data_IF_508060872010
#
_entry.id   IF_508060872010
#
_cell.length_a   1.000
_cell.length_b   1.000
_cell.length_c   1.000
_cell.angle_alpha   90.00
_cell.angle_beta   90.00
_cell.angle_gamma   90.00
#
_symmetry.space_group_name_H-M   'P 1'
#
loop_
_entity.id
_entity.type
_entity.pdbx_description
1 polymer ?
#
# COMPACT_ATOMS: atom_id res chain seq x y z
N UNK A 1 -30.18 26.24 -26.87
CA UNK A 1 -30.98 26.77 -28.40
C UNK A 1 -30.52 25.29 -28.98
N UNK A 2 -31.13 24.71 -30.40
CA UNK A 2 -30.95 23.84 -31.16
C UNK A 2 -30.06 24.43 -32.17
N UNK A 3 -28.90 23.68 -32.09
CA UNK A 3 -27.78 24.93 -32.86
C UNK A 3 -28.52 24.05 -34.33
N UNK A 4 -28.92 25.22 -35.44
CA UNK A 4 -29.31 24.99 -36.56
C UNK A 4 -28.23 24.11 -37.78
N UNK A 5 -27.90 23.49 -38.22
CA UNK A 5 -27.17 22.23 -38.90
C UNK A 5 -26.66 22.70 -40.43
N UNK A 6 -28.17 23.22 -41.24
CA UNK A 6 -27.80 23.37 -42.30
C UNK A 6 -28.33 25.17 -42.73
N UNK A 7 -27.47 25.73 -42.86
CA UNK A 7 -27.66 27.29 -43.59
C UNK A 7 -27.73 27.67 -45.12
N UNK A 8 -29.53 28.34 -45.36
CA UNK A 8 -29.34 28.39 -46.95
C UNK A 8 -28.08 29.37 -47.42
N UNK A 9 -27.64 29.85 -46.44
CA UNK A 9 -26.47 30.84 -47.10
C UNK A 9 -24.88 31.16 -46.01
N UNK A 10 -24.54 32.18 -45.54
CA UNK A 10 -23.40 31.82 -45.00
C UNK A 10 -23.85 32.32 -43.43
N UNK A 11 -23.45 31.51 -42.25
CA UNK A 11 -23.70 31.96 -40.81
C UNK A 11 -22.85 33.30 -40.48
N UNK A 12 -23.12 34.05 -39.47
CA UNK A 12 -22.18 35.04 -38.68
C UNK A 12 -20.72 34.41 -38.19
N UNK A 13 -20.61 32.77 -37.61
CA UNK A 13 -19.42 32.53 -37.18
C UNK A 13 -18.65 31.66 -38.67
N UNK A 14 -19.49 31.19 -40.01
CA UNK A 14 -18.55 31.02 -41.16
C UNK A 14 -17.67 32.32 -41.55
N UNK A 15 -18.69 33.30 -41.79
CA UNK A 15 -18.02 34.78 -42.21
C UNK A 15 -16.94 35.00 -41.29
N UNK A 16 -17.43 34.70 -39.89
CA UNK A 16 -15.90 35.29 -39.35
C UNK A 16 -14.55 34.65 -39.31
N UNK A 17 -14.93 33.24 -39.80
CA UNK A 17 -14.10 32.18 -40.23
C UNK A 17 -13.21 32.29 -41.42
N UNK A 18 -13.71 32.42 -42.19
CA UNK A 18 -13.30 32.95 -44.20
C UNK A 18 -12.26 34.28 -43.84
N UNK A 19 -13.03 35.12 -42.56
CA UNK A 19 -12.07 36.71 -42.90
C UNK A 19 -10.57 36.30 -42.26
N UNK A 20 -10.28 35.01 -41.11
CA UNK A 20 -9.30 34.63 -40.77
C UNK A 20 -8.23 34.21 -41.58
N UNK A 21 -6.87 34.34 -41.59
CA UNK A 21 -5.64 33.47 -42.36
C UNK A 21 -6.37 31.99 -41.89
N UNK A 22 -5.76 31.00 -42.45
CA UNK A 22 -5.07 29.52 -41.67
C UNK A 22 -4.30 29.64 -40.64
N UNK A 23 -4.50 29.11 -39.66
CA UNK A 23 -4.19 29.85 -38.27
C UNK A 23 -4.32 28.23 -37.39
N UNK A 24 -4.36 28.46 -36.17
CA UNK A 24 -4.42 27.51 -34.99
C UNK A 24 -6.02 27.10 -34.93
N UNK A 25 -6.66 28.20 -34.82
CA UNK A 25 -8.28 27.75 -34.96
C UNK A 25 -8.95 27.37 -36.12
N UNK A 26 -8.49 27.51 -36.82
CA UNK A 26 -8.85 27.72 -38.58
C UNK A 26 -8.24 26.89 -39.82
N UNK A 27 -8.74 26.05 -40.03
CA UNK A 27 -7.73 25.09 -41.61
C UNK A 27 -9.50 25.28 -42.77
N UNK A 28 -8.63 25.75 -43.70
CA UNK A 28 -9.19 25.38 -44.86
C UNK A 28 -8.93 23.88 -45.45
N UNK A 29 -10.34 23.57 -46.45
CA UNK A 29 -9.76 22.34 -47.56
C UNK A 29 -10.90 22.35 -48.59
N UNK A 30 -10.09 22.25 -49.46
CA UNK A 30 -10.86 22.41 -50.47
C UNK A 30 -11.74 20.77 -50.86
N UNK A 31 -11.87 19.99 -50.54
CA UNK A 31 -12.68 18.67 -50.50
C UNK A 31 -12.75 17.99 -49.32
N UNK A 32 -14.07 16.85 -49.03
CA UNK A 32 -13.84 16.11 -48.14
C UNK A 32 -12.62 14.96 -47.75
N UNK A 33 -12.15 14.58 -49.13
CA UNK A 33 -10.81 13.46 -49.34
C UNK A 33 -9.75 14.16 -48.16
N UNK A 34 -9.41 15.60 -48.58
CA UNK A 34 -8.39 16.53 -48.13
C UNK A 34 -8.38 16.58 -46.32
N UNK A 35 -9.33 16.11 -45.32
CA UNK A 35 -9.64 16.39 -44.11
C UNK A 35 -8.68 14.69 -43.91
N UNK A 36 -7.58 14.80 -42.92
CA UNK A 36 -6.81 13.64 -42.53
C UNK A 36 -7.31 13.47 -40.78
N UNK A 37 -7.26 12.20 -40.34
CA UNK A 37 -7.60 12.23 -38.78
C UNK A 37 -6.92 12.97 -37.99
N UNK A 38 -5.18 13.12 -38.64
CA UNK A 38 -4.31 14.12 -38.28
C UNK A 38 -4.89 15.61 -38.41
N UNK A 39 -5.83 15.58 -38.55
CA UNK A 39 -6.24 17.58 -38.72
C UNK A 39 -7.07 17.38 -37.23
N UNK A 40 -8.01 16.50 -37.52
CA UNK A 40 -9.03 16.35 -36.19
C UNK A 40 -8.44 15.89 -34.79
N UNK A 41 -7.55 15.32 -35.02
CA UNK A 41 -6.54 15.35 -33.63
C UNK A 41 -5.97 15.80 -33.07
N UNK A 42 -5.54 16.96 -34.00
CA UNK A 42 -4.74 18.18 -33.64
C UNK A 42 -5.69 19.09 -33.24
N UNK A 43 -6.69 19.40 -33.26
CA UNK A 43 -7.59 20.27 -32.99
C UNK A 43 -8.53 19.63 -31.30
N UNK A 44 -8.53 18.26 -31.43
CA UNK A 44 -8.79 18.08 -30.35
C UNK A 44 -7.84 18.48 -29.07
N UNK A 45 -6.82 18.08 -29.65
CA UNK A 45 -5.66 18.39 -28.71
C UNK A 45 -5.02 19.88 -28.37
N UNK A 46 -5.79 20.55 -29.14
CA UNK A 46 -5.24 22.34 -28.97
C UNK A 46 -6.15 22.38 -27.52
N UNK A 47 -5.69 23.61 -26.73
CA UNK A 47 -6.27 24.16 -26.01
C UNK A 47 -7.55 24.95 -26.06
N UNK A 48 -8.05 25.26 -27.50
CA UNK A 48 -8.98 25.64 -28.03
C UNK A 48 -9.90 25.46 -28.33
N UNK A 49 -9.59 24.24 -29.34
CA UNK A 49 -10.00 23.31 -30.38
C UNK A 49 -9.84 24.17 -32.03
N UNK A 50 -10.61 23.99 -32.42
CA UNK A 50 -10.94 24.80 -34.16
C UNK A 50 -12.07 24.68 -35.13
N UNK A 51 -12.15 24.84 -35.96
CA UNK A 51 -13.08 24.56 -36.93
C UNK A 51 -12.08 24.57 -38.23
N UNK A 52 -12.76 23.28 -39.32
CA UNK A 52 -12.45 23.16 -40.48
C UNK A 52 -13.18 23.43 -41.34
N UNK A 53 -12.97 24.54 -42.52
CA UNK A 53 -13.88 24.45 -43.71
C UNK A 53 -13.34 23.77 -44.79
N UNK A 54 -14.55 22.76 -45.23
CA UNK A 54 -14.50 21.87 -46.86
C UNK A 54 -15.34 22.84 -47.51
N UNK A 55 -14.71 22.85 -48.78
CA UNK A 55 -15.36 23.54 -50.01
C UNK A 55 -14.59 25.45 -49.69
N UNK A 56 -13.58 25.64 -49.19
CA UNK A 56 -12.81 26.51 -49.37
C UNK A 56 -11.59 26.58 -49.70
N UNK A 57 -11.48 27.22 -50.55
CA UNK A 57 -9.92 27.32 -51.05
C UNK A 57 -9.21 28.56 -50.29
N UNK A 58 -7.45 28.63 -50.45
CA UNK A 58 -7.06 30.09 -49.65
C UNK A 58 -6.74 30.75 -50.93
N UNK A 59 -6.48 32.11 -50.73
CA UNK A 59 -6.39 33.29 -51.45
C UNK A 59 -5.73 34.34 -50.92
N UNK A 60 -4.45 34.71 -51.47
CA UNK A 60 -4.16 35.90 -51.15
C UNK A 60 -4.68 36.97 -51.76
N UNK A 61 -5.51 38.11 -51.22
CA UNK A 61 -5.93 39.26 -51.17
C UNK A 61 -4.61 40.31 -51.73
N UNK A 62 -5.28 41.16 -52.63
CA UNK A 62 -4.16 43.02 -53.15
C UNK A 62 -3.28 43.20 -51.45
N UNK A 63 -4.04 43.26 -50.38
CA UNK A 63 -3.42 43.75 -49.30
C UNK A 63 -2.50 42.60 -48.88
N UNK A 64 -2.06 41.40 -49.32
CA UNK A 64 -0.91 40.21 -49.05
C UNK A 64 -1.89 39.98 -47.72
N UNK A 65 -2.85 40.14 -47.40
CA UNK A 65 -3.27 38.95 -46.59
C UNK A 65 -4.28 37.84 -46.87
N UNK A 66 -3.98 36.92 -46.59
CA UNK A 66 -4.71 35.15 -46.77
C UNK A 66 -6.05 35.06 -45.99
N UNK A 67 -7.20 34.71 -46.75
CA UNK A 67 -8.34 34.55 -46.71
C UNK A 67 -8.74 33.19 -47.52
N UNK A 68 -10.16 32.93 -46.67
CA UNK A 68 -10.76 31.57 -47.53
C UNK A 68 -12.14 32.60 -48.29
N UNK A 69 -11.84 31.08 -49.62
CA UNK A 69 -12.58 31.43 -50.79
C UNK A 69 -13.80 30.43 -50.95
N UNK A 70 -14.48 30.76 -50.73
CA UNK A 70 -15.93 29.08 -50.83
C UNK A 70 -15.86 29.24 -52.23
N UNK A 71 -15.11 27.78 -53.13
CA UNK A 71 -15.33 26.61 -53.81
C UNK A 71 -16.57 26.10 -54.00
N UNK A 72 -17.35 25.18 -52.52
CA UNK A 72 -18.26 24.95 -52.84
C UNK A 72 -17.11 23.30 -52.49
N UNK A 73 -18.07 22.10 -52.32
CA UNK A 73 -18.06 20.85 -51.84
C UNK A 73 -19.22 20.02 -52.20
N UNK A 74 -18.79 18.47 -52.34
CA UNK A 74 -20.33 18.01 -52.18
C UNK A 74 -20.80 17.37 -50.51
N UNK A 75 -21.74 17.48 -50.42
CA UNK A 75 -22.36 17.80 -49.08
C UNK A 75 -23.34 16.49 -49.03
N UNK A 76 -23.28 15.55 -49.98
CA UNK A 76 -24.17 14.44 -49.62
C UNK A 76 -23.61 13.59 -48.15
N UNK A 77 -25.07 12.72 -47.96
CA UNK A 77 -24.66 11.80 -46.90
C UNK A 77 -23.08 10.75 -46.81
N UNK A 78 -22.84 10.18 -47.93
CA UNK A 78 -21.41 9.99 -47.97
C UNK A 78 -20.42 10.57 -47.54
N UNK A 79 -20.24 12.08 -48.00
CA UNK A 79 -19.27 12.84 -47.52
C UNK A 79 -19.49 12.83 -45.72
N UNK A 80 -20.87 13.34 -45.35
CA UNK A 80 -20.71 13.62 -44.22
C UNK A 80 -20.59 12.21 -43.38
N UNK A 81 -21.09 11.07 -43.52
CA UNK A 81 -20.85 9.57 -42.82
C UNK A 81 -18.94 9.87 -43.07
N UNK A 82 -17.99 9.73 -44.24
CA UNK A 82 -16.86 10.02 -44.28
C UNK A 82 -16.07 10.66 -43.46
N UNK A 83 -16.79 12.00 -42.81
CA UNK A 83 -16.23 12.61 -42.14
C UNK A 83 -16.30 12.06 -40.65
N UNK A 84 -17.86 11.77 -40.23
CA UNK A 84 -18.21 10.61 -39.11
C UNK A 84 -17.21 10.01 -38.45
N UNK A 85 -16.65 8.68 -39.82
CA UNK A 85 -15.89 8.12 -39.56
C UNK A 85 -14.56 8.00 -39.17
N UNK A 86 -13.91 9.55 -40.12
CA UNK A 86 -12.88 9.78 -39.31
C UNK A 86 -12.47 9.89 -37.96
N UNK A 87 -13.64 10.84 -37.63
CA UNK A 87 -13.53 10.82 -36.00
C UNK A 87 -13.87 10.01 -35.24
N UNK A 88 -14.92 9.14 -35.69
CA UNK A 88 -14.89 7.36 -34.40
C UNK A 88 -13.76 7.10 -34.64
N UNK A 89 -12.57 6.85 -35.84
CA UNK A 89 -11.26 6.27 -35.99
C UNK A 89 -10.35 6.72 -35.31
N UNK A 90 -10.67 8.00 -34.22
CA UNK A 90 -10.16 8.19 -33.59
C UNK A 90 -9.86 7.63 -32.39
N UNK A 91 -8.86 7.80 -31.12
CA UNK A 91 -8.89 7.48 -29.76
C UNK A 91 -8.11 8.39 -28.96
N UNK A 92 -8.96 9.30 -27.90
CA UNK A 92 -10.84 8.75 -27.64
C UNK A 92 -11.44 9.28 -28.86
N UNK A 93 -12.85 8.33 -28.80
CA UNK A 93 -13.34 9.45 -30.68
C UNK A 93 -13.22 10.98 -29.85
N UNK A 94 -12.99 11.50 -31.16
CA UNK A 94 -12.90 12.87 -31.74
C UNK A 94 -14.54 13.30 -31.47
N UNK A 95 -15.02 13.83 -30.99
CA UNK A 95 -16.60 14.89 -31.05
C UNK A 95 -16.41 15.64 -31.61
N UNK A 96 -17.27 16.05 -33.17
CA UNK A 96 -17.40 17.08 -34.18
C UNK A 96 -18.30 17.27 -34.65
N UNK A 97 -18.87 18.42 -34.66
CA UNK A 97 -20.07 19.25 -35.00
C UNK A 97 -19.82 19.52 -36.56
N UNK A 98 -20.83 19.00 -37.30
CA UNK A 98 -21.13 18.92 -38.72
C UNK A 98 -21.96 20.34 -38.87
N UNK A 99 -21.85 20.80 -39.93
CA UNK A 99 -22.27 22.57 -40.35
C UNK A 99 -22.51 22.58 -41.54
N UNK A 100 -23.89 22.53 -42.45
CA UNK A 100 -23.50 22.42 -44.02
C UNK A 100 -23.97 24.21 -44.35
N UNK A 101 -23.18 24.82 -44.89
CA UNK A 101 -23.32 26.63 -45.25
C UNK A 101 -23.29 26.70 -46.68
N UNK A 102 -24.28 27.64 -47.23
CA UNK A 102 -24.46 28.37 -48.04
C UNK A 102 -25.18 27.29 -49.14
N UNK A 103 -26.21 26.86 -48.97
CA UNK A 103 -26.63 25.18 -49.91
C UNK A 103 -27.40 26.02 -50.64
N UNK A 104 -27.96 27.62 -50.82
CA UNK A 104 -28.31 28.12 -52.07
C UNK A 104 -27.92 28.39 -53.02
N UNK A 105 -26.43 28.16 -53.27
CA UNK A 105 -25.19 28.30 -53.95
C UNK A 105 -24.08 27.67 -54.34
N UNK A 106 -22.80 27.84 -53.43
CA UNK A 106 -22.14 26.64 -53.11
C UNK A 106 -21.92 26.07 -52.34
N UNK A 107 -22.18 24.96 -51.74
CA UNK A 107 -22.60 24.44 -50.38
C UNK A 107 -21.12 24.13 -49.87
N UNK A 108 -21.14 23.99 -48.35
CA UNK A 108 -19.47 23.52 -48.05
C UNK A 108 -19.85 23.22 -46.56
N UNK A 109 -19.08 22.66 -45.87
CA UNK A 109 -19.32 22.40 -44.56
C UNK A 109 -18.36 23.03 -43.39
N UNK A 110 -18.81 23.34 -42.24
CA UNK A 110 -18.09 23.84 -41.53
C UNK A 110 -18.00 22.62 -40.43
N UNK A 111 -16.86 22.54 -40.17
CA UNK A 111 -16.29 21.06 -39.19
C UNK A 111 -15.91 22.06 -37.89
N UNK A 112 -16.58 22.03 -36.61
CA UNK A 112 -16.50 22.51 -35.69
C UNK A 112 -15.66 21.19 -34.57
N UNK A 113 -14.46 21.35 -34.00
CA UNK A 113 -13.47 20.62 -33.17
C UNK A 113 -13.63 21.14 -32.05
N UNK A 114 -14.45 20.81 -31.23
CA UNK A 114 -13.88 21.50 -29.70
C UNK A 114 -12.62 20.90 -29.27
N UNK A 115 -12.12 21.81 -27.85
CA UNK A 115 -10.53 21.33 -27.19
C UNK A 115 -11.45 19.67 -26.63
N UNK A 116 -10.50 18.98 -26.68
CA UNK A 116 -10.81 17.29 -26.11
C UNK A 116 -10.76 17.57 -24.50
N UNK A 117 -12.01 16.78 -23.66
CA UNK A 117 -11.65 16.59 -22.26
C UNK A 117 -10.65 15.54 -22.18
N UNK A 118 -10.58 14.40 -23.08
CA UNK A 118 -9.95 13.20 -22.73
C UNK A 118 -8.08 12.95 -23.23
N UNK A 119 -8.00 14.50 -23.38
CA UNK A 119 -6.71 14.29 -24.01
C UNK A 119 -5.78 13.60 -23.06
N UNK A 120 -4.32 12.86 -24.04
CA UNK A 120 -4.17 13.21 -25.73
C UNK A 120 -4.94 12.59 -26.38
N UNK A 121 -5.67 12.73 -27.30
CA UNK A 121 -6.00 11.98 -28.24
C UNK A 121 -4.85 11.69 -29.42
N UNK A 122 -5.53 10.42 -30.32
CA UNK A 122 -4.25 9.99 -31.26
C UNK A 122 -5.14 9.44 -32.69
N UNK A 123 -5.03 9.15 -33.82
CA UNK A 123 -5.55 8.45 -35.09
C UNK A 123 -5.27 7.08 -34.62
N UNK A 124 -5.49 6.10 -35.58
CA UNK A 124 -5.75 4.99 -35.55
C UNK A 124 -4.69 3.79 -35.13
N UNK A 125 -4.10 5.30 -36.28
CA UNK A 125 -2.70 4.72 -36.53
C UNK A 125 -1.34 4.53 -34.82
N UNK A 126 -1.83 5.15 -34.03
CA UNK A 126 -1.34 6.35 -32.62
C UNK A 126 -0.43 7.05 -32.83
N UNK A 127 -0.75 8.12 -34.13
CA UNK A 127 -0.37 9.31 -33.97
C UNK A 127 -0.75 10.42 -33.35
N UNK A 128 0.20 10.91 -32.71
CA UNK A 128 -0.48 12.06 -31.83
C UNK A 128 0.18 13.52 -32.38
N UNK A 129 -0.92 14.33 -32.68
CA UNK A 129 -0.45 16.27 -33.33
C UNK A 129 -0.97 17.07 -32.39
N UNK A 130 -0.90 17.70 -32.45
CA UNK A 130 -1.66 19.06 -31.48
C UNK A 130 -1.48 20.28 -33.51
N UNK A 131 -2.07 21.34 -33.24
CA UNK A 131 -1.94 22.54 -33.66
C UNK A 131 -0.72 23.29 -33.21
N UNK A 132 0.33 23.82 -34.29
CA UNK A 132 1.35 24.54 -34.33
C UNK A 132 1.24 25.50 -35.30
N UNK A 133 0.34 26.98 -35.23
CA UNK A 133 -0.22 27.82 -36.56
C UNK A 133 -0.88 27.37 -37.24
N UNK A 134 -0.81 27.44 -38.27
CA UNK A 134 -1.43 27.03 -39.79
C UNK A 134 -1.08 25.28 -39.87
N UNK A 135 -0.67 24.50 -39.16
CA UNK A 135 0.19 23.26 -39.32
C UNK A 135 0.03 22.57 -38.13
N UNK A 136 -0.49 21.11 -38.31
CA UNK A 136 -0.69 19.90 -37.30
C UNK A 136 0.76 19.39 -37.12
N UNK A 137 1.02 19.69 -36.33
CA UNK A 137 2.62 19.22 -35.68
C UNK A 137 2.72 17.87 -34.73
N UNK A 138 3.28 17.02 -34.54
CA UNK A 138 3.57 15.59 -33.42
C UNK A 138 3.71 16.26 -32.53
N UNK A 139 3.06 15.86 -31.52
CA UNK A 139 3.26 16.11 -29.99
C UNK A 139 4.78 15.32 -29.68
N UNK A 140 5.52 16.00 -28.74
CA UNK A 140 6.35 15.38 -28.01
C UNK A 140 6.51 14.83 -26.86
N UNK A 141 7.16 13.88 -27.03
CA UNK A 141 7.35 12.76 -25.66
C UNK A 141 6.85 14.06 -23.94
N UNK A 142 7.52 14.49 -24.07
CA UNK A 142 7.32 15.43 -22.74
C UNK A 142 5.77 16.33 -22.73
N UNK A 143 5.28 16.81 -23.96
CA UNK A 143 3.44 17.53 -24.14
C UNK A 143 3.01 15.87 -23.51
N UNK A 144 3.45 14.94 -24.11
CA UNK A 144 2.31 13.80 -24.19
C UNK A 144 2.16 13.40 -22.88
N UNK A 145 3.27 13.37 -22.24
CA UNK A 145 3.31 12.44 -20.89
C UNK A 145 2.94 13.92 -19.85
N UNK A 146 3.32 14.90 -20.20
CA UNK A 146 2.33 16.23 -19.56
C UNK A 146 0.62 15.89 -19.21
N UNK A 147 -0.02 15.76 -20.83
CA UNK A 147 -1.39 15.04 -20.87
C UNK A 147 -1.96 14.44 -20.31
N UNK A 148 -1.01 12.70 -20.06
CA UNK A 148 -0.94 11.95 -19.34
C UNK A 148 -1.55 11.84 -18.54
N UNK A 149 -0.41 12.71 -17.52
CA UNK A 149 -0.35 12.99 -16.06
C UNK A 149 -1.42 14.02 -15.75
N UNK A 150 -1.85 14.90 -16.69
CA UNK A 150 -3.13 16.06 -16.49
C UNK A 150 -4.14 15.01 -16.00
N UNK A 151 -4.47 14.16 -17.06
CA UNK A 151 -5.77 13.32 -16.98
C UNK A 151 -5.94 12.15 -16.06
N UNK A 152 -4.89 11.79 -15.88
CA UNK A 152 -4.52 10.35 -14.53
C UNK A 152 -4.06 11.07 -13.24
N UNK A 153 -4.14 12.11 -13.16
CA UNK A 153 -3.58 13.16 -12.24
C UNK A 153 -3.90 13.14 -10.88
N UNK A 154 -5.77 13.26 -10.54
CA UNK A 154 -6.48 12.95 -9.82
C UNK A 154 -6.55 11.55 -9.40
N UNK A 155 -6.30 10.58 -10.07
CA UNK A 155 -6.43 8.67 -10.13
C UNK A 155 -5.52 9.01 -9.61
N UNK A 156 -4.32 9.51 -9.54
CA UNK A 156 -3.47 9.12 -8.85
C UNK A 156 -3.15 10.05 -7.62
N UNK A 157 -3.17 10.90 -7.57
CA UNK A 157 -3.17 12.08 -6.36
C UNK A 157 -3.91 10.99 -5.01
N UNK A 158 -5.50 10.56 -5.80
CA UNK A 158 -6.51 9.57 -4.54
C UNK A 158 -6.26 8.60 -4.90
N UNK A 159 -5.21 7.87 -5.35
CA UNK A 159 -4.56 6.38 -4.71
C UNK A 159 -3.46 6.96 -3.76
N UNK A 160 -2.43 7.78 -4.07
CA UNK A 160 -1.51 8.05 -3.36
C UNK A 160 -2.34 9.01 -2.14
N UNK A 161 -3.24 9.39 -1.68
CA UNK A 161 -3.40 9.85 -0.47
C UNK A 161 -4.09 8.52 0.15
N UNK A 162 -4.84 7.85 -0.64
CA UNK A 162 -5.37 5.93 0.22
C UNK A 162 -4.32 5.97 0.75
N UNK A 163 -2.92 5.30 -0.35
CA UNK A 163 -2.16 4.64 0.29
C UNK A 163 -1.16 5.27 1.29
N UNK A 164 -1.32 6.43 1.63
CA UNK A 164 -0.71 7.14 2.69
C UNK A 164 -1.28 7.13 4.18
N UNK A 165 -3.06 7.44 3.95
CA UNK A 165 -2.94 7.15 5.00
C UNK A 165 -3.78 5.82 5.63
N UNK A 166 -3.68 4.84 4.66
CA UNK A 166 -3.10 3.33 5.01
C UNK A 166 -1.85 2.81 5.91
N UNK A 167 -0.79 3.70 4.95
CA UNK A 167 0.30 3.92 5.60
C UNK A 167 0.30 4.43 7.49
N UNK A 168 -0.15 5.71 7.56
CA UNK A 168 -0.42 6.12 8.79
C UNK A 168 -1.22 4.98 9.43
N UNK A 169 -2.14 4.50 8.91
CA UNK A 169 -3.02 3.69 10.02
C UNK A 169 -2.65 2.60 10.98
N UNK A 170 -1.30 1.85 9.71
CA UNK A 170 -0.76 0.79 9.96
C UNK A 170 0.61 1.56 11.04
N UNK A 171 1.26 2.61 10.85
CA UNK A 171 1.85 2.90 12.10
C UNK A 171 1.49 3.83 13.40
N UNK A 172 0.37 3.86 13.28
CA UNK A 172 -0.71 4.04 14.89
C UNK A 172 -0.79 2.56 15.33
N UNK A 173 -0.85 1.78 14.66
CA UNK A 173 -1.21 0.06 14.88
C UNK A 173 0.28 -0.27 15.85
N UNK A 174 1.05 -0.35 14.56
CA UNK A 174 2.51 -0.54 15.32
C UNK A 174 2.57 0.29 16.73
N UNK A 175 2.62 1.65 16.84
CA UNK A 175 3.37 2.18 17.91
C UNK A 175 1.83 1.94 19.31
N UNK A 176 0.78 1.48 18.94
CA UNK A 176 -0.08 0.79 20.12
C UNK A 176 0.63 -0.44 20.59
N UNK A 177 1.11 -1.55 19.40
CA UNK A 177 1.16 -2.66 19.57
C UNK A 177 2.86 -2.79 20.80
N UNK A 178 3.49 -1.66 19.72
CA UNK A 178 5.17 -1.45 20.68
C UNK A 178 4.57 -1.07 21.87
N UNK A 179 3.78 0.23 22.65
CA UNK A 179 3.36 0.47 23.80
C UNK A 179 3.38 -0.44 24.83
N UNK A 180 1.94 -1.44 24.60
CA UNK A 180 1.44 -2.10 24.72
C UNK A 180 2.41 -3.51 24.70
N UNK A 181 3.32 -3.74 24.09
CA UNK A 181 4.39 -4.82 24.08
C UNK A 181 5.71 -4.00 25.49
N UNK A 182 5.95 -2.71 25.88
CA UNK A 182 6.70 -2.13 26.58
C UNK A 182 6.09 -2.42 28.13
N UNK A 183 4.84 -2.83 28.29
CA UNK A 183 4.15 -2.32 29.54
C UNK A 183 4.20 -4.01 30.44
N UNK A 184 4.02 -4.59 29.07
CA UNK A 184 4.07 -6.57 29.36
C UNK A 184 5.34 -6.53 29.64
N UNK A 185 6.28 -5.93 29.05
CA UNK A 185 7.76 -6.02 29.60
C UNK A 185 8.35 -5.71 30.65
N UNK A 186 7.99 -4.57 31.31
CA UNK A 186 7.46 -3.91 32.52
C UNK A 186 7.20 -5.16 33.48
N UNK A 187 5.70 -5.23 33.17
CA UNK A 187 5.30 -6.36 34.22
C UNK A 187 6.14 -7.51 34.14
N UNK A 188 6.53 -8.14 33.38
CA UNK A 188 7.24 -9.54 33.49
C UNK A 188 8.80 -9.03 34.02
N UNK A 189 8.89 -7.86 33.92
CA UNK A 189 10.36 -7.32 34.87
C UNK A 189 10.32 -7.16 36.06
N UNK A 190 8.64 -7.00 36.52
CA UNK A 190 8.58 -6.50 37.92
C UNK A 190 8.19 -8.58 38.22
N UNK A 191 7.50 -8.93 38.23
CA UNK A 191 7.40 -10.05 38.74
C UNK A 191 8.60 -11.45 38.36
N UNK A 192 9.51 -11.33 37.45
CA UNK A 192 11.15 -11.80 37.69
C UNK A 192 11.61 -11.10 38.54
N UNK A 193 11.63 -9.76 38.90
CA UNK A 193 12.53 -9.47 40.44
C UNK A 193 11.79 -9.91 41.92
N UNK A 194 10.40 -9.81 41.89
CA UNK A 194 9.66 -10.50 42.76
C UNK A 194 10.08 -12.30 42.50
N UNK A 195 10.28 -13.12 41.74
CA UNK A 195 10.99 -14.38 41.99
C UNK A 195 12.38 -14.39 42.26
N UNK A 196 12.91 -13.73 41.85
CA UNK A 196 14.50 -13.65 42.34
C UNK A 196 14.23 -13.64 43.71
N UNK A 197 13.60 -12.39 44.20
CA UNK A 197 13.91 -12.02 45.61
C UNK A 197 13.16 -12.80 46.63
N UNK A 198 11.85 -13.92 45.82
CA UNK A 198 11.38 -15.16 46.78
C UNK A 198 12.44 -16.59 46.44
N UNK A 199 13.11 -16.42 45.39
CA UNK A 199 14.25 -17.55 45.43
C UNK A 199 15.85 -17.15 46.75
N UNK A 200 15.86 -16.09 46.41
CA UNK A 200 16.96 -15.61 47.22
C UNK A 200 16.71 -16.14 48.72
N UNK A 201 15.63 -14.88 49.08
CA UNK A 201 14.52 -16.06 50.64
C UNK A 201 14.61 -17.33 51.03
N UNK A 202 14.10 -18.27 50.10
CA UNK A 202 14.05 -19.66 49.94
C UNK A 202 15.75 -19.99 50.44
N UNK A 203 16.41 -19.58 49.45
CA UNK A 203 18.12 -20.36 49.19
C UNK A 203 18.66 -19.55 50.88
N UNK A 204 18.36 -18.34 51.03
CA UNK A 204 18.95 -18.09 52.62
C UNK A 204 18.46 -19.09 54.09
N UNK A 205 17.24 -19.24 54.24
CA UNK A 205 16.23 -20.35 54.54
C UNK A 205 16.94 -21.00 54.31
N UNK A 206 16.49 -22.36 53.40
CA UNK A 206 17.85 -23.52 52.89
C UNK A 206 19.06 -23.34 53.63
N UNK A 207 20.11 -22.23 53.37
CA UNK A 207 21.45 -22.18 53.94
C UNK A 207 21.14 -22.01 55.84
N UNK A 208 20.79 -21.51 56.16
CA UNK A 208 20.34 -21.66 57.66
C UNK A 208 20.00 -23.07 58.52
N UNK A 209 19.01 -23.41 57.50
CA UNK A 209 18.52 -24.99 57.85
C UNK A 209 20.05 -25.86 58.09
N UNK A 210 20.14 -25.99 56.71
CA UNK A 210 21.75 -26.55 56.46
C UNK A 210 22.87 -26.56 57.69
N UNK A 211 23.10 -25.01 58.00
CA UNK A 211 23.60 -24.44 59.13
C UNK A 211 23.01 -25.33 60.65
N UNK A 212 22.39 -24.97 60.63
CA UNK A 212 21.53 -26.12 62.25
C UNK A 212 21.75 -26.91 62.16
N UNK A 213 21.51 -28.10 61.07
CA UNK A 213 21.16 -29.57 60.73
C UNK A 213 22.99 -30.17 61.07
N UNK A 214 24.05 -29.15 60.43
CA UNK A 214 25.26 -29.37 60.57
C UNK A 214 25.67 -29.27 62.33
N UNK A 215 25.10 -28.11 62.87
CA UNK A 215 25.53 -28.33 64.30
C UNK A 215 24.72 -29.35 64.85
N UNK A 216 23.59 -29.63 64.89
CA UNK A 216 23.48 -30.62 65.46
C UNK A 216 23.73 -31.85 65.27
N UNK A 217 24.56 -32.28 64.01
CA UNK A 217 24.89 -33.52 63.55
C UNK A 217 26.89 -32.96 64.14
N UNK A 218 27.08 -32.62 64.06
CA UNK A 218 29.06 -32.14 65.27
C UNK A 218 28.06 -32.85 66.55
N UNK A 219 27.38 -31.86 66.79
CA UNK A 219 26.83 -32.52 68.18
C UNK A 219 26.54 -33.62 68.71
N UNK A 220 25.85 -34.71 67.59
CA UNK A 220 25.47 -35.75 67.86
C UNK A 220 26.76 -36.99 67.65
N UNK A 221 27.26 -36.28 66.96
CA UNK A 221 28.59 -37.07 66.75
C UNK A 221 29.78 -36.95 68.06
N UNK A 222 29.78 -35.77 69.22
CA UNK A 222 30.49 -35.28 70.17
C UNK A 222 29.76 -36.54 70.94
N UNK A 223 28.62 -36.43 70.94
CA UNK A 223 27.48 -36.90 72.41
C UNK A 223 28.06 -38.82 72.09
N UNK A 224 28.06 -39.30 70.68
CA UNK A 224 28.43 -40.51 70.17
C UNK A 224 29.42 -40.42 70.86
N UNK A 225 30.91 -39.55 70.67
CA UNK A 225 32.22 -40.12 70.87
C UNK A 225 32.14 -40.21 71.80
N UNK A 226 31.64 -39.37 72.93
CA UNK A 226 31.88 -39.39 74.35
C UNK A 226 30.87 -40.98 74.99
N UNK A 227 30.01 -41.04 74.42
CA UNK A 227 29.12 -42.20 74.88
C UNK A 227 30.30 -43.59 74.48
N UNK A 228 31.25 -43.71 73.58
CA UNK A 228 32.01 -44.52 73.30
C UNK A 228 33.00 -44.58 74.06
N UNK A 229 33.21 -43.78 74.32
CA UNK A 229 34.62 -44.04 75.74
C UNK A 229 34.21 -43.78 76.56
N UNK A 230 32.81 -43.76 77.21
CA UNK A 230 31.78 -44.69 78.35
C UNK A 230 32.29 -45.98 78.30
N UNK A 231 31.28 -46.36 77.46
CA UNK A 231 31.26 -47.78 76.97
C UNK A 231 32.66 -48.55 77.40
N UNK A 232 33.93 -48.37 76.35
CA UNK A 232 34.94 -48.34 76.70
C UNK A 232 35.39 -48.72 77.97
N UNK A 233 35.26 -47.92 79.00
CA UNK A 233 35.65 -47.55 80.54
C UNK A 233 34.72 -48.75 80.84
N UNK A 234 33.51 -49.04 81.11
CA UNK A 234 32.70 -49.66 81.70
C UNK A 234 33.27 -50.74 81.05
N UNK A 235 33.36 -51.32 79.83
CA UNK A 235 33.80 -53.16 78.89
C UNK A 235 35.19 -53.33 79.82
N UNK A 236 35.92 -51.88 80.05
CA UNK A 236 37.57 -52.65 81.10
C UNK A 236 37.73 -52.93 82.37
N UNK A 237 36.26 -51.85 82.80
CA UNK A 237 36.05 -52.76 84.18
C UNK A 237 35.40 -53.46 84.39
N UNK A 238 34.84 -54.23 83.44
CA UNK A 238 33.78 -55.71 83.74
C UNK A 238 34.45 -57.08 83.57
N UNK A 239 35.52 -56.51 82.55
CA UNK A 239 36.52 -58.51 82.15
C UNK A 239 36.99 -58.88 83.42
N UNK A 240 36.86 -58.97 85.06
CA UNK A 240 36.92 -59.60 85.57
C UNK A 240 36.21 -60.64 86.57
N UNK A 241 34.59 -60.62 85.82
CA UNK A 241 33.94 -61.57 86.77
C UNK A 241 32.83 -62.22 85.26
N UNK A 242 33.00 -63.93 85.33
CA UNK A 242 32.64 -64.56 84.39
C UNK A 242 30.80 -64.36 84.34
N UNK A 243 30.06 -64.40 85.70
CA UNK A 243 28.83 -64.52 86.10
C UNK A 243 27.78 -63.29 85.43
N UNK A 244 28.70 -61.33 85.15
CA UNK A 244 27.61 -60.49 85.01
C UNK A 244 27.69 -60.63 83.30
N UNK A 245 28.73 -61.24 82.89
CA UNK A 245 28.64 -61.62 81.37
C UNK A 245 27.31 -62.15 80.87
N UNK A 246 26.68 -63.30 81.52
CA UNK A 246 25.60 -63.79 80.95
C UNK A 246 24.38 -62.44 81.02
N UNK A 247 24.34 -61.89 82.23
CA UNK A 247 23.13 -60.69 82.27
C UNK A 247 23.12 -60.05 81.51
N UNK A 248 24.89 -59.53 81.41
CA UNK A 248 24.28 -58.30 80.15
C UNK A 248 24.20 -59.45 78.66
N UNK A 249 24.68 -60.36 78.25
CA UNK A 249 24.24 -60.83 76.96
C UNK A 249 22.55 -61.04 77.10
N UNK A 250 22.22 -60.87 77.86
CA UNK A 250 20.32 -61.10 77.74
C UNK A 250 19.81 -59.71 78.19
N UNK A 251 20.63 -58.77 78.94
CA UNK A 251 20.12 -57.18 78.79
C UNK A 251 20.38 -56.69 77.30
N UNK A 252 21.23 -56.55 77.01
CA UNK A 252 21.51 -56.38 75.33
C UNK A 252 20.76 -57.08 74.23
N UNK A 253 20.51 -58.50 74.36
CA UNK A 253 19.54 -59.25 73.80
C UNK A 253 18.40 -58.67 73.59
N UNK A 254 17.59 -58.42 74.87
CA UNK A 254 15.89 -57.51 75.06
C UNK A 254 16.20 -56.29 74.50
N UNK A 255 17.27 -55.73 74.43
CA UNK A 255 17.58 -54.18 73.78
C UNK A 255 17.44 -54.22 72.55
N UNK A 256 18.21 -55.28 71.75
CA UNK A 256 18.16 -55.38 70.86
C UNK A 256 17.02 -55.53 70.10
N UNK A 257 16.10 -56.71 70.65
CA UNK A 257 14.41 -57.20 70.64
C UNK A 257 13.65 -55.93 69.94
N UNK A 258 14.00 -55.20 71.16
CA UNK A 258 13.36 -53.71 71.21
C UNK A 258 13.20 -52.81 70.32
N UNK A 259 14.58 -52.85 69.55
CA UNK A 259 15.15 -51.52 68.76
C UNK A 259 14.63 -52.46 67.29
N UNK A 260 14.49 -53.96 67.22
CA UNK A 260 13.68 -54.36 65.80
C UNK A 260 13.01 -54.27 65.51
N UNK A 261 11.96 -54.36 67.02
CA UNK A 261 10.73 -54.36 66.95
C UNK A 261 10.03 -52.83 66.64
N UNK A 262 10.82 -52.00 67.51
CA UNK A 262 10.73 -50.44 66.67
C UNK A 262 11.13 -49.95 65.19
N UNK A 263 11.69 -50.84 64.71
CA UNK A 263 12.29 -50.84 63.56
C UNK A 263 11.36 -51.37 62.30
N UNK A 264 10.20 -52.31 62.78
CA UNK A 264 9.37 -53.51 62.09
C UNK A 264 7.84 -52.57 62.67
N UNK A 265 7.99 -51.49 63.34
CA UNK A 265 6.68 -51.01 63.49
C UNK A 265 6.33 -49.11 63.05
N UNK A 266 7.49 -49.26 62.22
CA UNK A 266 7.60 -48.01 61.24
C UNK A 266 7.23 -48.14 59.93
N UNK A 267 7.32 -49.63 59.22
CA UNK A 267 7.02 -49.83 58.37
C UNK A 267 5.38 -50.31 57.75
N UNK A 268 4.53 -50.17 57.98
CA UNK A 268 3.61 -50.17 57.56
C UNK A 268 2.83 -48.45 56.94
N UNK A 269 2.34 -48.42 56.03
CA UNK A 269 1.79 -46.96 55.65
C UNK A 269 0.27 -47.24 55.52
N UNK A 270 -0.45 -46.08 56.04
CA UNK A 270 -1.71 -45.97 56.20
C UNK A 270 -1.73 -45.61 54.61
N UNK A 271 -3.01 -46.05 54.20
CA UNK A 271 -3.78 -45.48 52.59
C UNK A 271 -3.90 -44.13 52.77
#
# INVERSE_FOLDING_TARGET
MPVKREYRGISRRARSLLAKPEGIDVDFKRETSGIKSRDLVSFANSSQGGAILVGVDEYTRSDGLQRGRIVGCNVDDGARLSLINKATDCYPIVDIELVVENISSKPFFRLEVAPGNKRPYCTQRGEYSIRADARSRALYPEELLAMFMDREGTLFLNRFREAVAQLEQRMGQMDHAFGSGMEHLVAHLDELDSQVRRTLTRVDQMTDSAKKRSRNMLQALRDSQESLTRLESLLLAQSDKPTGRLELMRDIRTRLDQLTDNFNSNGEPHD
#
